data_IF_238167690649
#
_entry.id   IF_238167690649
#
_cell.length_a   1.000
_cell.length_b   1.000
_cell.length_c   1.000
_cell.angle_alpha   90.00
_cell.angle_beta   90.00
_cell.angle_gamma   90.00
#
_symmetry.space_group_name_H-M   'P 1'
#
loop_
_entity.id
_entity.type
_entity.pdbx_description
1 polymer ?
#
# COMPACT_ATOMS: atom_id res chain seq x y z
N UNK A 1 0.38 18.18 -14.47
CA UNK A 1 -0.58 16.86 -14.16
C UNK A 1 0.55 16.08 -12.98
N UNK A 2 -0.26 15.91 -11.94
CA UNK A 2 0.77 15.68 -10.69
C UNK A 2 0.39 14.25 -10.57
N UNK A 3 1.73 13.55 -10.27
CA UNK A 3 1.96 12.11 -10.21
C UNK A 3 1.72 10.88 -9.00
N UNK A 4 0.81 10.11 -8.94
CA UNK A 4 0.61 9.58 -7.71
C UNK A 4 1.24 8.44 -7.73
N UNK A 5 2.15 7.50 -7.17
CA UNK A 5 2.30 5.87 -6.77
C UNK A 5 1.35 5.46 -5.97
N UNK A 6 0.58 4.18 -6.57
CA UNK A 6 -0.75 3.85 -5.91
C UNK A 6 -0.16 1.97 -5.02
N UNK A 7 -1.18 2.58 -4.21
CA UNK A 7 -1.15 1.36 -3.10
C UNK A 7 -1.88 0.67 -2.58
N UNK A 8 -1.86 -0.31 -2.48
CA UNK A 8 -2.98 -1.46 -1.88
C UNK A 8 -2.76 -1.82 -0.56
N UNK A 9 -3.80 -1.59 0.31
CA UNK A 9 -3.53 -1.88 1.38
C UNK A 9 -4.36 -2.75 1.80
N UNK A 10 -4.00 -4.12 2.76
CA UNK A 10 -5.07 -5.43 2.96
C UNK A 10 -5.15 -5.33 4.43
N UNK A 11 -6.23 -5.62 4.87
CA UNK A 11 -6.12 -6.34 6.36
C UNK A 11 -5.68 -7.16 6.33
N UNK A 12 -5.40 -7.98 7.80
CA UNK A 12 -5.12 -9.14 8.65
C UNK A 12 -5.64 -9.16 10.14
N UNK A 13 -6.14 -10.33 10.66
CA UNK A 13 -6.55 -10.64 11.95
C UNK A 13 -5.29 -10.25 12.75
N UNK A 14 -5.33 -10.08 13.56
CA UNK A 14 -4.13 -10.00 14.88
C UNK A 14 -4.50 -11.22 15.70
N UNK A 15 -3.84 -12.09 15.91
CA UNK A 15 -4.33 -13.29 16.88
C UNK A 15 -3.53 -13.22 18.53
N UNK A 16 -2.02 -12.79 18.36
CA UNK A 16 -1.40 -12.10 19.70
C UNK A 16 -2.22 -11.20 20.09
N UNK A 17 -0.89 -10.45 21.78
CA UNK A 17 -1.59 -9.21 22.59
C UNK A 17 -0.27 -8.52 22.27
N UNK A 18 -0.14 -8.40 21.04
CA UNK A 18 0.80 -7.30 20.42
C UNK A 18 0.98 -6.07 21.42
N UNK A 19 -0.57 -5.44 21.26
CA UNK A 19 -0.63 -4.24 22.02
C UNK A 19 -0.15 -3.74 23.74
N UNK A 20 -0.53 -5.54 24.11
CA UNK A 20 -0.37 -5.07 26.06
C UNK A 20 -1.55 -5.18 26.48
N UNK A 21 -2.84 -4.93 25.64
CA UNK A 21 -4.45 -5.03 26.23
C UNK A 21 -4.50 -5.82 27.51
N UNK A 22 -5.12 -5.46 28.40
CA UNK A 22 -5.80 -6.30 29.71
C UNK A 22 -6.12 -7.60 28.85
N UNK A 23 -5.88 -9.08 29.68
CA UNK A 23 -6.00 -10.45 28.64
C UNK A 23 -7.67 -10.25 28.46
N UNK A 24 -8.44 -9.53 29.71
CA UNK A 24 -10.11 -9.71 29.26
C UNK A 24 -10.69 -9.19 28.22
N UNK A 25 -10.40 -8.01 28.45
CA UNK A 25 -10.23 -7.34 27.05
C UNK A 25 -9.63 -7.54 25.51
N UNK A 26 -8.77 -8.10 25.50
CA UNK A 26 -8.34 -8.68 24.47
C UNK A 26 -8.73 -10.08 23.84
N UNK A 27 -9.10 -10.90 24.96
CA UNK A 27 -10.13 -12.13 24.35
C UNK A 27 -11.78 -11.92 23.82
N UNK A 28 -12.27 -10.59 24.91
CA UNK A 28 -13.31 -10.37 24.18
C UNK A 28 -13.44 -9.77 22.94
N UNK A 29 -12.80 -9.35 22.40
CA UNK A 29 -12.83 -8.83 20.50
C UNK A 29 -13.17 -10.08 19.94
N UNK A 30 -14.00 -9.86 19.21
CA UNK A 30 -14.71 -10.93 17.91
C UNK A 30 -13.70 -10.66 16.86
N UNK A 31 -12.64 -11.27 16.69
CA UNK A 31 -12.12 -11.47 15.61
C UNK A 31 -12.74 -11.38 14.05
N UNK A 32 -13.82 -11.93 13.87
CA UNK A 32 -14.51 -11.77 12.99
C UNK A 32 -15.34 -10.94 12.77
N UNK A 33 -16.25 -10.36 13.68
CA UNK A 33 -16.73 -9.56 13.74
C UNK A 33 -15.62 -7.92 13.40
N UNK A 34 -14.51 -7.95 13.95
CA UNK A 34 -13.66 -6.86 12.93
C UNK A 34 -13.12 -7.31 11.85
N UNK A 35 -13.13 -7.97 11.16
CA UNK A 35 -12.67 -8.41 10.00
C UNK A 35 -13.62 -8.10 8.89
N UNK A 36 -15.29 -8.64 9.30
CA UNK A 36 -16.44 -8.25 8.87
C UNK A 36 -16.89 -6.59 8.79
N UNK A 37 -15.97 -5.68 9.92
CA UNK A 37 -16.49 -4.38 9.69
C UNK A 37 -14.78 -3.90 9.59
N UNK A 38 -14.30 -4.11 9.15
CA UNK A 38 -12.37 -4.13 8.63
C UNK A 38 -12.96 -2.24 8.33
N UNK A 39 -13.67 -2.15 7.26
CA UNK A 39 -13.45 -0.80 6.70
C UNK A 39 -14.22 0.07 7.21
N UNK A 40 -15.28 0.17 8.41
CA UNK A 40 -15.63 0.85 9.12
C UNK A 40 -14.65 0.77 10.27
N UNK A 41 -14.08 0.27 10.67
CA UNK A 41 -12.87 0.56 11.63
C UNK A 41 -11.86 1.38 11.28
N UNK A 42 -11.67 0.70 9.57
CA UNK A 42 -10.58 1.86 9.14
C UNK A 42 -11.26 3.28 9.45
N UNK A 43 -12.71 3.39 8.91
CA UNK A 43 -13.11 4.74 8.27
C UNK A 43 -13.15 5.52 9.65
N UNK A 44 -13.55 4.70 11.01
CA UNK A 44 -13.50 5.49 12.29
C UNK A 44 -12.49 6.44 12.49
N UNK A 45 -10.84 5.68 12.47
CA UNK A 45 -9.88 6.14 12.78
C UNK A 45 -9.50 7.43 11.56
N UNK A 46 -10.26 7.06 10.51
CA UNK A 46 -9.54 8.33 9.08
C UNK A 46 -10.62 9.50 9.62
N UNK A 47 -11.53 9.39 10.21
CA UNK A 47 -12.57 9.95 10.59
C UNK A 47 -12.12 11.23 11.69
N UNK A 48 -11.51 10.21 12.99
CA UNK A 48 -11.01 10.98 13.76
C UNK A 48 -9.91 11.99 13.36
N UNK A 49 -9.12 11.73 12.52
CA UNK A 49 -7.78 12.43 12.37
C UNK A 49 -8.58 13.10 11.20
N UNK A 50 -9.22 12.91 10.44
CA UNK A 50 -9.88 14.33 9.26
C UNK A 50 -10.36 15.65 10.17
N UNK A 51 -11.28 15.10 11.39
CA UNK A 51 -11.42 15.61 12.06
C UNK A 51 -11.30 16.68 13.45
N UNK A 52 -9.80 16.12 13.79
CA UNK A 52 -9.14 16.85 14.70
C UNK A 52 -8.90 18.23 14.91
N UNK A 53 -9.31 18.80 15.83
CA UNK A 53 -9.74 20.41 15.89
C UNK A 53 -8.02 20.88 16.68
N UNK A 54 -7.50 20.33 17.21
CA UNK A 54 -6.23 20.21 18.42
C UNK A 54 -4.98 20.12 17.29
N UNK A 55 -4.52 21.35 16.60
CA UNK A 55 -3.46 21.47 16.26
C UNK A 55 -2.57 20.84 16.72
N UNK A 56 -2.03 20.71 17.94
CA UNK A 56 -0.67 19.85 18.55
C UNK A 56 -0.73 18.65 18.15
N UNK A 57 -1.76 17.87 18.19
CA UNK A 57 -2.51 16.69 17.74
C UNK A 57 -2.82 16.21 16.18
N UNK A 58 -2.15 16.88 15.65
CA UNK A 58 -1.93 17.10 14.16
C UNK A 58 -1.04 16.53 13.49
N UNK A 59 -0.57 15.40 14.49
CA UNK A 59 0.30 14.22 13.71
C UNK A 59 0.54 13.13 13.75
N UNK A 60 1.38 12.47 12.93
CA UNK A 60 2.07 10.97 12.62
C UNK A 60 2.85 11.01 13.58
N UNK A 61 2.90 9.74 14.42
CA UNK A 61 4.28 9.34 14.81
C UNK A 61 4.68 7.91 14.10
N UNK A 62 6.23 7.99 13.96
CA UNK A 62 7.09 7.24 12.86
C UNK A 62 8.13 7.39 13.50
N UNK A 63 9.27 6.36 13.73
CA UNK A 63 10.60 5.74 14.59
C UNK A 63 10.89 6.85 15.51
N UNK A 64 10.18 7.32 16.19
CA UNK A 64 10.21 8.52 17.18
C UNK A 64 10.56 9.83 16.96
N UNK A 65 10.11 9.98 15.97
CA UNK A 65 9.77 11.64 14.66
C UNK A 65 8.25 11.70 14.31
N UNK A 66 8.07 12.99 14.90
CA UNK A 66 6.06 13.50 14.31
C UNK A 66 6.30 14.24 13.12
N UNK A 67 5.37 13.41 12.42
CA UNK A 67 5.21 13.88 11.31
C UNK A 67 3.88 14.89 11.04
N UNK A 68 3.55 16.00 10.43
CA UNK A 68 2.22 17.27 10.65
C UNK A 68 1.75 16.76 9.19
N UNK A 69 0.70 16.82 9.76
CA UNK A 69 -0.34 16.53 8.59
C UNK A 69 -1.89 17.69 8.91
N UNK A 70 -2.29 17.71 7.21
CA UNK A 70 -3.49 18.46 7.40
C UNK A 70 -4.48 17.86 6.42
N UNK A 71 -5.86 17.95 7.01
CA UNK A 71 -6.74 17.10 6.54
C UNK A 71 -7.62 18.05 5.30
N UNK A 72 -8.13 18.01 4.00
CA UNK A 72 -9.17 18.84 3.59
C UNK A 72 -10.46 17.94 2.79
N UNK A 73 -10.41 16.88 2.41
CA UNK A 73 -11.53 16.76 2.32
C UNK A 73 -11.62 15.45 3.08
N UNK A 74 -13.03 14.82 3.79
CA UNK A 74 -13.34 13.55 3.98
C UNK A 74 -15.20 13.38 3.65
N UNK A 75 -15.07 13.01 2.41
CA UNK A 75 -16.44 12.50 1.97
C UNK A 75 -16.40 11.32 1.57
N UNK A 76 -17.92 10.84 1.65
CA UNK A 76 -17.80 9.26 0.55
C UNK A 76 -16.79 8.19 0.73
N UNK A 77 -16.09 7.88 1.66
CA UNK A 77 -14.90 7.28 2.10
C UNK A 77 -13.79 7.43 1.72
N UNK A 78 -13.46 8.67 1.03
CA UNK A 78 -12.53 9.44 0.28
C UNK A 78 -11.95 10.29 1.51
N UNK A 79 -10.36 9.85 1.10
CA UNK A 79 -9.89 10.72 2.61
C UNK A 79 -8.62 11.11 1.78
N UNK A 80 -8.63 13.03 1.70
CA UNK A 80 -7.75 13.82 0.89
C UNK A 80 -6.60 14.69 2.32
N UNK A 81 -5.70 14.36 1.88
CA UNK A 81 -4.51 15.19 3.17
C UNK A 81 -3.41 15.15 2.66
N UNK A 82 -2.27 16.14 2.84
CA UNK A 82 -0.99 16.59 3.36
C UNK A 82 -0.11 15.94 4.83
N UNK A 83 0.62 15.54 3.76
CA UNK A 83 1.74 14.71 5.54
C UNK A 83 3.29 15.60 4.90
N UNK A 84 3.53 16.19 5.87
CA UNK A 84 4.92 17.33 5.93
C UNK A 84 6.07 16.40 6.42
N UNK A 85 7.10 16.48 6.16
CA UNK A 85 8.38 16.05 5.89
C UNK A 85 9.11 16.71 6.93
N UNK A 86 10.02 16.45 7.82
CA UNK A 86 11.51 17.33 8.29
C UNK A 86 12.09 17.57 7.89
N UNK A 87 12.35 18.24 6.99
CA UNK A 87 13.65 18.48 6.64
C UNK A 87 14.47 20.05 6.73
N UNK A 88 15.51 20.28 6.54
CA UNK A 88 16.24 21.12 6.85
C UNK A 88 16.67 21.47 5.52
N UNK A 89 16.70 22.85 4.71
CA UNK A 89 17.20 23.59 3.59
C UNK A 89 18.38 24.10 4.05
N UNK A 90 19.25 23.90 3.52
CA UNK A 90 20.53 24.53 3.79
C UNK A 90 20.63 25.65 2.17
N UNK A 91 20.75 27.17 3.24
CA UNK A 91 20.75 28.31 2.35
C UNK A 91 21.97 29.00 2.25
N UNK A 92 22.73 28.93 1.18
CA UNK A 92 23.55 29.78 0.95
C UNK A 92 23.90 31.06 0.69
N UNK A 93 24.39 32.14 1.00
CA UNK A 93 23.97 33.37 0.91
C UNK A 93 24.99 34.25 1.33
N UNK A 94 26.22 35.07 0.03
CA UNK A 94 27.04 35.75 0.19
C UNK A 94 29.01 34.82 0.99
N UNK A 95 28.64 33.75 0.47
CA UNK A 95 29.41 32.43 1.54
C UNK A 95 29.12 32.21 3.10
N UNK A 96 28.07 32.64 3.22
CA UNK A 96 27.52 32.01 4.69
C UNK A 96 26.21 30.79 4.16
N UNK A 97 26.68 29.88 5.07
CA UNK A 97 25.51 28.86 4.71
C UNK A 97 24.39 28.51 6.51
N UNK A 98 23.35 28.89 6.12
CA UNK A 98 22.33 29.17 6.85
C UNK A 98 21.31 27.68 6.55
N UNK A 99 21.13 27.16 7.74
CA UNK A 99 20.09 26.19 7.98
C UNK A 99 18.71 26.76 8.42
N UNK A 100 17.76 26.32 7.91
CA UNK A 100 16.29 26.72 7.83
C UNK A 100 15.60 25.38 7.77
N UNK A 101 14.86 25.45 8.76
CA UNK A 101 13.81 24.45 8.89
C UNK A 101 12.24 24.42 7.20
N UNK A 102 12.79 23.35 6.64
CA UNK A 102 11.49 23.15 5.43
C UNK A 102 10.59 22.17 5.71
N UNK A 103 9.12 21.89 5.78
CA UNK A 103 8.87 21.18 5.77
C UNK A 103 8.13 21.07 4.23
N UNK A 104 8.40 20.39 3.31
CA UNK A 104 7.62 20.10 2.41
C UNK A 104 6.49 19.30 2.11
N UNK A 105 5.45 19.11 1.89
CA UNK A 105 4.56 18.28 2.21
C UNK A 105 4.01 17.01 0.98
N UNK A 106 3.93 16.00 0.81
CA UNK A 106 2.95 15.02 -0.24
C UNK A 106 1.51 15.42 -0.05
N UNK A 107 1.19 14.96 -1.29
CA UNK A 107 -0.10 14.61 -0.84
C UNK A 107 -0.87 13.41 -0.84
N UNK A 108 -1.69 13.14 -0.22
CA UNK A 108 -2.45 11.59 0.20
C UNK A 108 -3.56 11.69 -0.41
N UNK A 109 -3.79 10.88 -0.59
CA UNK A 109 -5.62 10.22 -1.32
C UNK A 109 -5.45 9.14 -0.78
N UNK A 110 -6.78 8.47 0.04
CA UNK A 110 -7.16 7.35 0.82
C UNK A 110 -8.43 7.20 0.21
N UNK A 111 -8.77 6.13 -0.42
CA UNK A 111 -9.90 5.54 -0.76
C UNK A 111 -10.26 4.58 0.11
N UNK A 112 -11.07 4.54 1.09
CA UNK A 112 -11.20 3.11 1.88
C UNK A 112 -12.57 2.99 1.40
N UNK A 113 -13.31 2.97 0.06
CA UNK A 113 -14.54 2.40 -0.09
C UNK A 113 -14.56 0.46 -0.38
N UNK A 114 -15.05 0.33 -0.08
CA UNK A 114 -14.85 -1.64 0.17
C UNK A 114 -14.33 -2.22 -1.11
N UNK A 115 -14.96 -2.21 -1.52
CA UNK A 115 -14.52 -2.76 -3.44
C UNK A 115 -13.11 -1.86 -3.63
N UNK A 116 -11.91 -0.74 -3.30
CA UNK A 116 -11.32 -0.32 -3.21
C UNK A 116 -9.90 -0.58 -2.92
N UNK A 117 -10.03 0.02 -1.52
CA UNK A 117 -8.83 0.13 -0.49
C UNK A 117 -7.59 0.45 -0.87
N UNK A 118 -7.62 1.31 -1.76
CA UNK A 118 -6.63 2.08 -2.36
C UNK A 118 -5.71 3.19 -1.48
N UNK A 119 -4.62 3.65 -1.44
CA UNK A 119 -4.10 4.89 -0.90
C UNK A 119 -2.96 5.46 -2.27
N UNK A 120 -3.17 6.73 -3.10
CA UNK A 120 -2.35 7.56 -3.81
C UNK A 120 -1.39 8.53 -3.51
N UNK A 121 -0.38 8.16 -3.19
CA UNK A 121 1.00 8.69 -2.32
C UNK A 121 1.24 9.90 -3.51
N UNK A 122 1.19 11.32 -4.02
CA UNK A 122 1.95 11.72 -4.78
C UNK A 122 3.62 11.83 -4.70
N UNK A 123 4.16 11.40 -5.45
CA UNK A 123 5.58 11.78 -6.24
C UNK A 123 6.36 12.76 -6.27
N UNK A 124 6.52 13.79 -5.16
CA UNK A 124 7.31 14.91 -5.27
C UNK A 124 8.83 15.02 -4.08
N UNK A 125 9.11 16.39 -4.86
CA UNK A 125 10.76 16.66 -3.44
C UNK A 125 10.17 16.46 -2.11
N UNK A 126 9.49 16.03 -1.42
CA UNK A 126 8.84 16.30 -0.32
C UNK A 126 9.57 15.16 0.65
N UNK A 127 9.15 13.60 0.13
CA UNK A 127 9.90 12.19 0.43
C UNK A 127 10.78 11.69 -0.34
N UNK A 128 12.04 11.59 -0.14
CA UNK A 128 12.57 10.74 -1.19
C UNK A 128 12.05 9.34 -1.68
N UNK A 129 10.92 8.91 -1.12
CA UNK A 129 10.45 7.80 -1.53
C UNK A 129 8.79 7.47 -1.22
N UNK A 130 8.08 7.28 -2.02
CA UNK A 130 6.57 7.19 -1.34
C UNK A 130 5.98 6.21 -0.25
N UNK A 131 7.00 5.00 -0.71
CA UNK A 131 7.13 4.52 0.28
C UNK A 131 7.34 4.50 1.72
N UNK A 132 8.23 5.59 2.16
CA UNK A 132 8.44 6.05 3.41
C UNK A 132 6.91 6.87 3.87
N UNK A 133 6.02 7.61 3.35
CA UNK A 133 4.83 7.83 3.75
C UNK A 133 3.69 6.88 4.06
N UNK A 134 3.95 5.82 2.83
CA UNK A 134 2.99 4.56 2.97
C UNK A 134 3.40 3.10 4.80
N UNK A 135 4.58 3.44 4.87
CA UNK A 135 5.58 3.27 5.68
C UNK A 135 4.49 4.22 7.66
N UNK A 136 4.45 5.38 7.15
CA UNK A 136 3.76 6.18 8.16
C UNK A 136 2.29 5.98 8.57
N UNK A 137 1.82 6.07 7.07
CA UNK A 137 0.81 5.83 7.82
C UNK A 137 0.21 4.01 8.01
N UNK A 138 0.79 3.12 7.37
CA UNK A 138 0.64 2.02 8.39
C UNK A 138 0.80 1.62 9.65
N UNK A 139 2.38 2.32 9.76
CA UNK A 139 2.43 2.41 11.43
C UNK A 139 1.24 3.08 11.97
N UNK A 140 1.32 3.67 11.45
CA UNK A 140 -0.19 5.10 12.67
C UNK A 140 -0.97 3.93 12.81
N UNK A 141 -1.96 3.37 11.66
CA UNK A 141 -3.16 2.31 11.56
C UNK A 141 -3.29 1.52 12.25
N UNK A 142 -2.23 0.71 11.82
CA UNK A 142 -1.74 -0.40 12.64
C UNK A 142 -2.63 -0.35 14.11
N UNK A 143 -1.30 0.95 14.73
CA UNK A 143 -1.71 0.71 16.11
C UNK A 143 -2.85 1.23 16.44
N UNK A 144 -3.58 1.79 15.92
CA UNK A 144 -5.15 2.33 16.10
C UNK A 144 -6.29 1.06 16.48
N UNK A 145 -5.49 0.02 14.98
CA UNK A 145 -6.20 -0.98 14.56
C UNK A 145 -6.17 -2.27 16.18
N UNK A 146 -5.21 -2.08 16.76
CA UNK A 146 -4.82 -3.05 17.82
C UNK A 146 -5.68 -3.77 18.47
N UNK A 147 -6.61 -2.68 18.83
CA UNK A 147 -7.24 -2.52 20.17
C UNK A 147 -8.86 -3.39 19.31
N UNK A 148 -8.67 -3.73 18.17
CA UNK A 148 -9.76 -4.34 17.43
C UNK A 148 -8.73 -5.80 17.18
N UNK A 149 -8.23 -6.27 17.11
CA UNK A 149 -7.69 -6.92 16.68
C UNK A 149 -7.36 -7.27 15.05
N UNK A 150 -6.94 -6.03 14.75
CA UNK A 150 -7.13 -6.04 13.43
C UNK A 150 -5.80 -5.19 13.06
N UNK A 151 -5.30 -5.23 11.74
CA UNK A 151 -3.95 -4.60 11.41
C UNK A 151 -3.91 -4.79 9.71
N UNK A 152 -3.19 -3.70 9.32
CA UNK A 152 -3.15 -3.64 8.12
C UNK A 152 -1.51 -3.51 7.28
N UNK A 153 -1.57 -3.88 5.70
CA UNK A 153 -0.15 -3.60 5.60
C UNK A 153 -0.10 -2.92 4.07
N UNK A 154 0.51 -2.05 3.88
CA UNK A 154 0.29 -0.78 2.46
C UNK A 154 1.96 -1.59 1.85
N UNK A 155 1.03 -1.52 0.62
CA UNK A 155 2.11 -1.81 -0.36
C UNK A 155 2.05 -1.52 -1.50
N UNK A 156 3.07 -1.18 -2.57
CA UNK A 156 2.99 -0.61 -4.00
C UNK A 156 2.22 -1.41 -5.03
N UNK A 157 1.77 -1.20 -5.59
CA UNK A 157 1.06 -2.31 -6.56
C UNK A 157 2.25 -1.70 -7.55
N UNK A 158 2.63 -2.90 -8.50
CA UNK A 158 3.46 -2.95 -9.70
C UNK A 158 3.39 -3.39 -10.76
N UNK A 159 3.92 -3.38 -11.98
CA UNK A 159 3.48 -3.61 -13.29
C UNK A 159 3.69 -5.05 -13.66
N UNK A 160 2.79 -6.08 -14.11
CA UNK A 160 2.98 -7.15 -14.25
C UNK A 160 4.36 -7.97 -15.71
N UNK A 161 4.27 -6.84 -16.36
CA UNK A 161 5.69 -6.87 -17.31
C UNK A 161 7.16 -7.11 -16.84
N UNK A 162 6.96 -6.58 -15.67
CA UNK A 162 8.43 -6.62 -15.07
C UNK A 162 9.18 -8.18 -14.94
N UNK A 163 7.41 -8.72 -14.44
CA UNK A 163 8.07 -10.62 -13.92
C UNK A 163 8.46 -10.96 -15.75
N UNK A 164 7.59 -10.36 -16.88
CA UNK A 164 7.87 -11.25 -17.79
C UNK A 164 9.26 -10.76 -18.56
N UNK A 165 9.72 -9.48 -18.34
CA UNK A 165 11.17 -9.38 -18.38
C UNK A 165 11.98 -9.91 -18.03
N UNK A 166 12.02 -10.47 -16.63
CA UNK A 166 13.77 -10.59 -15.55
C UNK A 166 13.30 -12.21 -16.03
N UNK A 167 12.23 -12.62 -16.13
CA UNK A 167 11.66 -14.12 -16.64
C UNK A 167 12.15 -14.57 -17.76
N UNK A 168 12.22 -13.97 -18.63
CA UNK A 168 12.74 -13.77 -20.33
C UNK A 168 14.63 -13.87 -20.37
N UNK A 169 15.21 -12.77 -19.41
CA UNK A 169 16.29 -12.62 -19.25
C UNK A 169 16.95 -14.04 -18.58
N UNK A 170 16.30 -14.47 -17.94
CA UNK A 170 16.91 -15.26 -17.17
C UNK A 170 16.71 -16.85 -18.18
N UNK A 171 15.62 -17.03 -18.67
CA UNK A 171 15.67 -17.97 -19.56
C UNK A 171 16.09 -18.35 -20.61
N UNK A 172 17.25 -17.22 -21.23
CA UNK A 172 18.30 -16.82 -22.06
C UNK A 172 19.59 -17.48 -22.00
N UNK A 173 19.51 -17.20 -20.45
CA UNK A 173 20.53 -17.66 -20.15
C UNK A 173 20.95 -18.82 -19.62
N UNK A 174 20.24 -19.18 -18.41
CA UNK A 174 20.58 -20.82 -17.18
C UNK A 174 19.43 -21.23 -17.27
N UNK A 175 18.62 -20.64 -17.68
CA UNK A 175 16.70 -21.04 -16.59
C UNK A 175 16.59 -20.22 -15.37
N UNK A 176 15.45 -21.21 -14.97
CA UNK A 176 14.57 -20.51 -13.58
C UNK A 176 14.96 -21.42 -12.49
N UNK A 177 15.07 -21.52 -11.54
CA UNK A 177 15.51 -21.99 -10.37
C UNK A 177 14.25 -22.59 -9.68
N UNK A 178 14.20 -21.55 -9.24
CA UNK A 178 12.60 -21.24 -8.59
C UNK A 178 12.07 -20.29 -8.87
N UNK A 179 10.56 -20.25 -8.43
CA UNK A 179 10.13 -19.01 -8.20
C UNK A 179 8.77 -18.68 -6.84
N UNK A 180 8.58 -18.00 -5.88
CA UNK A 180 7.90 -17.78 -5.09
C UNK A 180 7.19 -16.65 -5.41
N UNK A 181 5.27 -17.28 -5.27
CA UNK A 181 4.15 -16.29 -5.31
C UNK A 181 3.93 -15.90 -3.64
N UNK A 182 4.31 -15.02 -3.13
CA UNK A 182 4.12 -14.75 -1.50
C UNK A 182 2.09 -13.99 -1.95
N UNK A 183 1.42 -14.66 -1.14
CA UNK A 183 -0.17 -14.25 -1.57
C UNK A 183 -0.51 -13.31 -0.25
N UNK A 184 -1.14 -12.34 0.03
CA UNK A 184 -1.81 -11.45 0.94
C UNK A 184 -2.60 -12.15 1.48
N UNK A 185 -3.07 -11.57 2.66
CA UNK A 185 -3.68 -12.88 3.65
C UNK A 185 -5.29 -12.40 3.05
N UNK A 186 -6.01 -13.40 2.81
CA UNK A 186 -7.61 -13.06 2.02
C UNK A 186 -8.48 -11.66 2.94
N UNK A 187 -8.70 -10.76 1.54
CA UNK A 187 -8.91 -9.50 2.49
C UNK A 187 -10.24 -8.79 1.37
N UNK A 188 -9.42 -8.38 -0.32
CA UNK A 188 -10.43 -8.12 -0.89
C UNK A 188 -10.68 -9.13 -1.98
N UNK A 189 -12.32 -9.57 -2.21
CA UNK A 189 -12.45 -10.52 -3.36
C UNK A 189 -12.05 -10.55 -4.48
N UNK A 190 -11.75 -9.15 -5.25
CA UNK A 190 -11.14 -9.14 -6.64
C UNK A 190 -9.77 -9.57 -6.49
N UNK A 191 -9.20 -9.66 -5.28
CA UNK A 191 -7.73 -10.34 -5.47
C UNK A 191 -7.51 -11.90 -4.76
N UNK A 192 -8.78 -12.07 -3.98
CA UNK A 192 -8.94 -13.48 -3.62
C UNK A 192 -9.21 -14.21 -4.38
N UNK A 193 -9.91 -14.33 -5.50
CA UNK A 193 -10.50 -14.68 -6.52
C UNK A 193 -9.40 -14.87 -7.61
N UNK A 194 -8.18 -14.21 -7.82
CA UNK A 194 -7.08 -14.33 -8.55
C UNK A 194 -6.29 -15.48 -8.29
N UNK A 195 -6.17 -15.48 -7.16
CA UNK A 195 -5.54 -16.93 -5.87
C UNK A 195 -6.31 -18.00 -5.83
N UNK A 196 -7.77 -17.80 -5.60
CA UNK A 196 -8.22 -19.14 -6.01
C UNK A 196 -8.95 -19.22 -4.31
N UNK A 197 -9.94 -20.54 -4.54
CA UNK A 197 -10.38 -20.95 -3.22
C UNK A 197 -9.27 -21.45 -1.86
N UNK A 198 -8.68 -22.23 -2.50
CA UNK A 198 -8.04 -23.31 -1.88
C UNK A 198 -6.80 -22.82 -0.84
N UNK A 199 -6.18 -21.55 -1.36
CA UNK A 199 -4.98 -20.72 -0.96
C UNK A 199 -5.79 -19.77 0.04
N UNK A 200 -7.02 -18.87 -0.21
CA UNK A 200 -8.29 -18.24 0.38
C UNK A 200 -8.53 -19.05 1.34
N UNK A 201 -8.73 -20.09 1.96
CA UNK A 201 -9.35 -20.85 2.84
C UNK A 201 -8.10 -21.79 3.72
N UNK A 202 -7.22 -21.72 3.30
CA UNK A 202 -6.03 -21.99 3.62
C UNK A 202 -4.87 -21.06 4.68
N UNK A 203 -5.33 -19.91 4.05
CA UNK A 203 -4.60 -18.75 4.71
C UNK A 203 -5.87 -17.97 5.73
N UNK A 204 -6.76 -18.18 6.24
CA UNK A 204 -8.15 -18.05 7.06
C UNK A 204 -7.71 -19.03 7.79
N UNK A 205 -8.13 -20.54 7.62
CA UNK A 205 -7.70 -21.44 8.74
C UNK A 205 -6.42 -21.13 9.53
N UNK A 206 -5.31 -21.08 9.11
CA UNK A 206 -3.98 -21.52 9.32
C UNK A 206 -3.88 -19.62 9.81
N UNK A 207 -4.38 -18.90 9.48
CA UNK A 207 -3.48 -17.71 10.05
C UNK A 207 -2.36 -17.12 9.30
N UNK A 208 -2.32 -17.08 8.03
CA UNK A 208 -1.44 -17.10 7.52
C UNK A 208 -0.98 -16.26 6.30
N UNK A 209 -0.23 -16.01 5.73
CA UNK A 209 0.16 -15.49 3.89
C UNK A 209 0.83 -16.31 3.15
N UNK A 210 0.32 -17.40 2.61
CA UNK A 210 0.67 -18.64 2.14
C UNK A 210 1.71 -17.75 1.21
N UNK A 211 2.74 -18.52 0.63
CA UNK A 211 3.81 -18.41 -0.62
C UNK A 211 3.56 -20.10 -1.05
N UNK A 212 3.60 -20.14 -2.75
CA UNK A 212 3.39 -21.38 -3.26
C UNK A 212 5.28 -20.72 -3.57
N UNK A 213 5.82 -21.65 -3.04
CA UNK A 213 7.16 -21.85 -3.74
C UNK A 213 6.89 -22.87 -5.31
N UNK A 214 7.64 -22.98 -6.39
CA UNK A 214 7.93 -23.70 -7.73
C UNK A 214 9.10 -23.50 -8.03
N UNK A 215 9.67 -25.51 -8.07
CA UNK A 215 11.35 -25.55 -8.43
C UNK A 215 10.89 -26.73 -9.29
N UNK A 216 12.12 -26.19 -10.00
CA UNK A 216 12.59 -27.04 -11.17
C UNK A 216 12.44 -28.45 -11.02
N UNK A 217 11.89 -29.22 -11.32
CA UNK A 217 12.36 -30.83 -11.26
C UNK A 217 13.74 -31.29 -11.85
N UNK A 218 14.08 -32.28 -11.27
CA UNK A 218 15.53 -32.89 -11.88
C UNK A 218 16.49 -31.99 -12.61
N UNK A 219 16.45 -30.59 -11.54
CA UNK A 219 17.28 -29.54 -11.83
C UNK A 219 17.23 -29.31 -13.39
N UNK A 220 16.15 -29.22 -14.29
CA UNK A 220 15.15 -28.51 -15.23
C UNK A 220 14.65 -26.87 -14.48
N UNK A 221 14.62 -26.30 -15.13
CA UNK A 221 13.79 -25.23 -15.14
C UNK A 221 12.61 -24.77 -14.91
N UNK A 222 12.13 -24.10 -13.91
CA UNK A 222 10.34 -23.98 -13.83
C UNK A 222 9.82 -23.58 -15.22
N UNK A 223 9.03 -24.56 -15.24
CA UNK A 223 8.48 -23.61 -16.71
C UNK A 223 7.31 -22.78 -16.45
N UNK A 224 7.41 -21.52 -16.57
CA UNK A 224 6.90 -20.07 -16.87
C UNK A 224 6.01 -19.80 -17.91
N UNK A 225 5.32 -20.49 -18.32
CA UNK A 225 4.15 -20.53 -19.25
C UNK A 225 3.69 -19.42 -19.53
N UNK A 226 3.71 -18.23 -20.53
CA UNK A 226 3.04 -16.85 -20.34
C UNK A 226 1.43 -16.88 -20.79
N UNK A 227 0.92 -18.52 -21.26
CA UNK A 227 -0.33 -18.24 -21.43
C UNK A 227 -1.00 -19.52 -20.54
N UNK A 228 -0.38 -20.08 -19.49
CA UNK A 228 -0.89 -20.33 -18.47
C UNK A 228 -1.48 -19.11 -17.61
N UNK A 229 -2.60 -19.80 -16.95
CA UNK A 229 -3.82 -19.02 -16.31
C UNK A 229 -3.46 -18.56 -15.11
N UNK A 230 -3.22 -19.85 -14.69
CA UNK A 230 -2.42 -20.05 -12.86
C UNK A 230 -1.50 -19.27 -12.81
N UNK A 231 -0.37 -18.98 -13.38
CA UNK A 231 0.42 -18.35 -13.66
C UNK A 231 0.28 -16.86 -13.62
N UNK A 232 -0.70 -16.73 -14.54
CA UNK A 232 -1.24 -15.21 -15.21
C UNK A 232 -1.59 -14.69 -14.06
N UNK A 233 -2.82 -15.34 -13.65
CA UNK A 233 -3.54 -15.21 -11.99
C UNK A 233 -2.59 -14.71 -10.66
N UNK A 234 -1.77 -15.58 -10.45
CA UNK A 234 -0.72 -15.56 -9.18
C UNK A 234 -0.30 -14.49 -9.44
N UNK A 235 0.18 -13.90 -10.70
CA UNK A 235 1.25 -12.78 -10.92
C UNK A 235 0.89 -11.91 -10.52
N UNK A 236 -0.85 -11.74 -11.08
CA UNK A 236 -1.72 -10.84 -11.26
C UNK A 236 -2.35 -10.07 -9.54
N UNK A 237 -2.49 -11.53 -8.88
CA UNK A 237 -2.80 -11.02 -7.22
C UNK A 237 -1.55 -10.57 -6.53
N UNK A 238 0.06 -11.07 -6.39
CA UNK A 238 1.29 -10.21 -6.45
C UNK A 238 1.25 -8.99 -6.51
N UNK A 239 0.91 -8.90 -8.14
CA UNK A 239 1.00 -7.18 -8.40
C UNK A 239 -0.18 -6.27 -8.13
N UNK A 240 -0.96 -6.71 -7.55
CA UNK A 240 -2.65 -6.21 -7.35
C UNK A 240 -2.04 -5.55 -5.48
N UNK A 241 -1.29 -6.79 -4.87
CA UNK A 241 -1.25 -6.95 -3.85
C UNK A 241 -0.19 -5.92 -3.17
N UNK A 242 0.47 -5.92 -4.09
CA UNK A 242 2.40 -5.23 -3.50
C UNK A 242 2.97 -6.38 -3.00
N UNK A 243 2.69 -7.45 -3.44
CA UNK A 243 3.58 -8.65 -2.40
C UNK A 243 4.79 -8.90 -3.68
N UNK A 244 6.11 -9.07 -3.46
CA UNK A 244 6.96 -8.93 -4.22
C UNK A 244 7.28 -10.47 -4.61
N UNK A 245 7.29 -10.30 -6.16
CA UNK A 245 7.68 -12.12 -6.69
C UNK A 245 9.10 -12.41 -6.33
N UNK A 246 9.22 -13.39 -6.43
CA UNK A 246 11.00 -14.11 -6.07
C UNK A 246 10.91 -15.16 -7.31
N UNK A 247 12.49 -14.38 -7.78
CA UNK A 247 12.74 -15.55 -8.86
C UNK A 247 13.98 -15.89 -8.40
N UNK A 248 14.49 -16.72 -8.68
CA UNK A 248 15.63 -17.53 -8.80
C UNK A 248 15.95 -18.23 -9.82
N UNK A 249 17.07 -17.29 -10.67
CA UNK A 249 17.69 -17.98 -11.84
C UNK A 249 19.02 -18.75 -11.53
N UNK A 250 19.70 -19.52 -12.53
CA UNK A 250 20.20 -20.44 -11.92
C UNK A 250 21.67 -19.53 -12.18
N UNK A 251 22.51 -20.40 -11.30
CA UNK A 251 23.45 -19.86 -10.95
C UNK A 251 23.56 -18.06 -10.52
N UNK A 252 22.84 -17.34 -10.49
CA UNK A 252 22.71 -16.21 -9.80
C UNK A 252 22.09 -16.07 -8.68
N UNK A 253 21.63 -14.51 -8.17
CA UNK A 253 21.44 -14.07 -6.63
C UNK A 253 19.37 -13.73 -7.07
N UNK A 254 18.92 -14.31 -6.52
CA UNK A 254 17.19 -14.11 -6.07
C UNK A 254 16.97 -12.59 -6.90
N UNK A 255 16.42 -12.67 -8.04
CA UNK A 255 15.78 -11.45 -8.37
C UNK A 255 14.46 -11.08 -7.63
N UNK A 256 13.76 -9.90 -6.68
CA UNK A 256 12.66 -8.91 -6.44
C UNK A 256 11.97 -8.35 -7.40
N UNK A 257 10.25 -8.76 -8.05
CA UNK A 257 9.91 -8.32 -8.80
C UNK A 257 8.79 -7.69 -8.39
N UNK A 258 8.83 -6.39 -8.62
CA UNK A 258 7.67 -4.91 -8.11
C UNK A 258 8.55 -4.39 -7.08
N UNK A 259 9.71 -4.42 -7.51
CA UNK A 259 10.50 -3.24 -6.77
C UNK A 259 10.74 -1.97 -7.76
N UNK A 260 10.94 -2.37 -8.99
CA UNK A 260 11.47 -1.41 -9.72
C UNK A 260 10.29 -0.72 -10.83
N UNK A 261 9.59 -0.66 -11.37
CA UNK A 261 8.11 -0.78 -11.75
C UNK A 261 6.76 -0.53 -11.06
N UNK A 262 7.00 0.70 -9.96
CA UNK A 262 5.67 1.40 -9.58
C UNK A 262 5.03 1.11 -10.41
N UNK A 263 3.33 0.85 -9.64
CA UNK A 263 2.45 2.00 -10.52
C UNK A 263 2.09 3.90 -10.13
N UNK A 264 2.10 4.30 -11.23
CA UNK A 264 2.13 5.20 -11.33
C UNK A 264 0.60 6.33 -12.52
N UNK A 265 -0.52 6.82 -11.66
CA UNK A 265 -1.30 7.68 -12.28
C UNK A 265 -1.14 9.07 -11.94
N UNK A 266 -1.46 9.64 -13.29
CA UNK A 266 -1.19 10.80 -12.89
C UNK A 266 -3.45 11.23 -13.12
N UNK A 267 -3.06 12.92 -12.19
CA UNK A 267 -4.00 13.39 -12.52
C UNK A 267 -4.01 14.84 -12.48
N UNK A 268 -5.33 15.81 -12.79
CA UNK A 268 -4.75 17.01 -13.73
C UNK A 268 -4.68 18.22 -11.95
N UNK A 269 -3.75 19.08 -12.77
CA UNK A 269 -3.06 19.73 -11.19
C UNK A 269 -4.23 20.58 -10.60
N UNK A 270 -5.31 21.16 -11.59
CA UNK A 270 -6.60 21.67 -10.73
C UNK A 270 -7.44 21.03 -9.62
N UNK A 271 -7.05 19.42 -9.95
CA UNK A 271 -8.14 18.59 -8.69
C UNK A 271 -7.09 18.25 -7.25
N UNK A 272 -5.90 18.72 -7.27
CA UNK A 272 -5.38 18.57 -6.05
C UNK A 272 -4.50 20.16 -5.65
N UNK A 273 -4.57 21.47 -6.42
CA UNK A 273 -4.22 22.13 -6.41
C UNK A 273 -4.80 23.27 -5.07
N UNK A 274 -4.26 23.85 -3.92
CA UNK A 274 -5.62 25.06 -3.67
C UNK A 274 -7.26 24.19 -3.10
N UNK A 275 -6.64 22.62 -2.24
CA UNK A 275 -7.89 22.53 -1.86
C UNK A 275 -8.30 23.10 -0.48
N UNK A 276 -7.72 24.00 0.13
CA UNK A 276 -8.53 24.63 0.78
C UNK A 276 -9.21 25.82 0.78
N UNK A 277 -9.29 26.14 -0.39
CA UNK A 277 -10.20 26.62 -0.99
C UNK A 277 -11.81 26.60 -1.40
N UNK A 278 -12.39 27.19 -0.86
CA UNK A 278 -14.08 26.98 -1.26
C UNK A 278 -14.15 26.43 -2.73
N UNK A 279 -14.29 25.31 -2.98
CA UNK A 279 -14.80 25.15 -4.27
C UNK A 279 -16.20 25.22 -4.63
N UNK A 280 -16.48 25.87 -5.52
CA UNK A 280 -17.91 25.44 -6.26
C UNK A 280 -18.31 24.49 -7.00
N UNK A 281 -19.29 23.92 -6.11
CA UNK A 281 -20.06 22.80 -7.02
C UNK A 281 -19.23 21.05 -6.74
N UNK A 282 -18.34 20.83 -5.97
CA UNK A 282 -17.60 19.78 -5.23
C UNK A 282 -16.73 19.30 -6.62
N UNK A 283 -16.73 19.77 -7.41
CA UNK A 283 -15.59 20.08 -8.92
C UNK A 283 -14.35 19.28 -9.01
N UNK A 284 -13.57 19.86 -7.80
CA UNK A 284 -12.28 18.95 -7.63
C UNK A 284 -12.57 17.67 -6.80
N UNK A 285 -13.51 17.19 -6.42
CA UNK A 285 -13.82 15.97 -5.52
C UNK A 285 -14.72 14.97 -6.83
N UNK A 286 -14.80 15.89 -7.57
CA UNK A 286 -15.69 14.53 -8.88
C UNK A 286 -13.99 14.03 -9.37
N UNK A 287 -13.49 15.45 -9.98
CA UNK A 287 -12.16 14.86 -10.68
C UNK A 287 -11.35 13.85 -9.30
N UNK A 288 -11.16 13.72 -8.04
CA UNK A 288 -10.54 13.26 -7.85
C UNK A 288 -11.31 11.68 -7.56
N UNK A 289 -12.21 11.92 -7.51
CA UNK A 289 -13.48 10.20 -7.64
C UNK A 289 -13.05 9.88 -9.25
N UNK A 290 -13.18 10.09 -10.21
CA UNK A 290 -12.77 10.14 -11.38
C UNK A 290 -11.35 9.60 -11.50
N UNK A 291 -10.53 9.78 -10.89
CA UNK A 291 -9.24 9.37 -10.64
C UNK A 291 -9.07 8.35 -10.07
N UNK A 292 -9.81 8.02 -9.10
CA UNK A 292 -9.81 7.15 -7.87
C UNK A 292 -10.33 5.81 -9.24
N UNK A 293 -11.69 6.25 -9.40
CA UNK A 293 -12.28 5.10 -10.45
C UNK A 293 -11.06 4.68 -11.49
N UNK A 294 -10.68 5.64 -12.19
CA UNK A 294 -9.55 4.53 -13.18
C UNK A 294 -8.94 3.97 -12.49
N UNK A 295 -8.12 4.07 -11.23
CA UNK A 295 -7.08 2.97 -10.90
C UNK A 295 -7.71 1.65 -11.06
N UNK A 296 -7.39 0.69 -11.83
CA UNK A 296 -6.77 -0.73 -11.78
C UNK A 296 -6.42 -1.46 -11.08
N UNK A 297 -7.21 -2.79 -11.32
CA UNK A 297 -6.68 -3.92 -9.92
C UNK A 297 -5.51 -4.00 -10.43
N UNK A 298 -5.14 -4.13 -11.71
CA UNK A 298 -3.43 -4.87 -12.42
C UNK A 298 -2.84 -3.97 -13.49
N UNK A 299 -1.94 -3.98 -13.19
CA UNK A 299 -1.36 -3.25 -14.61
C UNK A 299 -0.54 -4.24 -15.50
N UNK A 300 -0.52 -4.12 -16.65
CA UNK A 300 0.29 -4.96 -17.80
C UNK A 300 1.91 -4.02 -17.81
#
# INVERSE_FOLDING_TARGET
>A
MAKFQIFQYMFRPVMENQAGLPYEEFQAVDVQKSLDEKQELLGIVLDDYACEQNELKKYYQFNGETFKYRSFINQGDIYVMRIANNKKTKLEADFNVSELDNHPSCLVIIDNRKDRQIIAIERNIAFSKSSMVADILQNTFRLKLLSHRLTLDIAGKFHTAEFWQVRNESMQFKGIESVDFPFAYPNLPAISDLVGDYFTNLARRTNSEPTLHLQGQNHESVNLDPNDMWILNAIKACAASGKPILIKPKGSQVKKIGVESPVIEEIADVAVKELGSSDLFDSKFNLIVEFLNRIKLVYE
#
